data_IF_322053334382
#
_entry.id   IF_322053334382
#
_cell.length_a   1.000
_cell.length_b   1.000
_cell.length_c   1.000
_cell.angle_alpha   90.00
_cell.angle_beta   90.00
_cell.angle_gamma   90.00
#
_symmetry.space_group_name_H-M   'P 1'
#
loop_
_entity.id
_entity.type
_entity.pdbx_description
1 polymer ?
#
# COMPACT_ATOMS: atom_id res chain seq x y z
N UNK A 1 12.37 42.48 -1.71
CA UNK A 1 11.68 42.22 -0.34
C UNK A 1 10.58 41.16 -0.42
N UNK A 2 10.37 40.55 0.81
CA UNK A 2 10.16 39.15 0.49
C UNK A 2 8.83 39.18 1.05
N UNK A 3 7.98 37.93 0.08
CA UNK A 3 6.80 37.76 0.30
C UNK A 3 6.96 36.72 1.81
N UNK A 4 6.22 36.65 2.84
CA UNK A 4 5.57 36.14 4.28
C UNK A 4 4.85 34.66 3.77
N UNK A 5 5.29 33.82 3.81
CA UNK A 5 4.58 32.84 3.29
C UNK A 5 3.90 31.89 4.75
N UNK A 6 3.02 32.59 4.96
CA UNK A 6 2.14 31.98 6.15
C UNK A 6 1.46 31.10 6.01
N UNK A 7 2.30 29.98 5.96
CA UNK A 7 1.50 28.71 5.81
C UNK A 7 2.32 27.33 7.31
N UNK A 8 1.89 28.01 8.56
CA UNK A 8 2.44 27.28 9.36
C UNK A 8 1.35 27.38 10.83
N UNK A 9 -0.07 26.14 10.54
CA UNK A 9 -0.35 25.50 11.09
C UNK A 9 -1.39 24.58 10.68
N UNK A 10 -1.24 23.68 9.65
CA UNK A 10 -1.98 22.39 9.15
C UNK A 10 -1.40 21.43 8.89
N UNK A 11 0.03 21.48 9.08
CA UNK A 11 0.98 19.83 8.56
C UNK A 11 1.45 18.80 9.92
N UNK A 12 0.33 18.98 10.65
CA UNK A 12 0.32 17.96 11.50
C UNK A 12 -0.96 17.11 12.05
N UNK A 13 -2.27 17.49 11.28
CA UNK A 13 -3.47 16.88 11.54
C UNK A 13 -3.99 15.53 11.17
N UNK A 14 -2.95 16.18 9.98
CA UNK A 14 -3.78 14.58 8.99
C UNK A 14 -2.72 13.41 8.68
N UNK A 15 -1.72 13.31 9.53
CA UNK A 15 -1.34 11.84 10.00
C UNK A 15 -1.88 11.02 10.52
N UNK A 16 -2.28 9.84 10.04
CA UNK A 16 -3.61 8.98 10.32
C UNK A 16 -4.68 8.98 10.35
N UNK A 17 -6.07 9.31 8.96
CA UNK A 17 -7.13 8.61 8.94
C UNK A 17 -6.49 7.06 8.99
N UNK A 18 -6.64 6.73 9.83
CA UNK A 18 -7.25 4.97 10.07
C UNK A 18 -7.53 4.40 9.14
N UNK A 19 -7.56 3.15 8.58
CA UNK A 19 -8.19 2.04 7.34
C UNK A 19 -9.48 2.23 8.27
N UNK A 20 -10.44 2.54 7.63
CA UNK A 20 -11.91 2.29 8.34
C UNK A 20 -12.53 0.67 8.24
N UNK A 21 -12.56 -0.06 9.02
CA UNK A 21 -13.10 -1.59 9.19
C UNK A 21 -14.50 -1.60 8.50
N UNK A 22 -13.90 -2.81 7.92
CA UNK A 22 -15.51 -2.87 7.15
C UNK A 22 -15.85 -4.74 7.30
N UNK A 23 -16.76 -5.58 8.06
CA UNK A 23 -17.05 -7.01 7.85
C UNK A 23 -18.05 -7.58 7.01
N UNK A 24 -17.40 -8.22 6.21
CA UNK A 24 -18.15 -9.04 5.45
C UNK A 24 -18.05 -10.18 5.31
N UNK A 25 -19.39 -10.79 5.83
CA UNK A 25 -20.04 -12.38 5.55
C UNK A 25 -19.97 -12.69 4.43
N UNK A 26 -18.97 -14.16 4.40
CA UNK A 26 -18.47 -14.77 3.22
C UNK A 26 -18.60 -16.12 3.39
N UNK A 27 -19.80 -16.96 2.09
CA UNK A 27 -20.29 -18.52 2.59
C UNK A 27 -19.03 -19.23 1.71
N UNK A 28 -18.14 -19.99 1.99
CA UNK A 28 -17.42 -20.81 1.12
C UNK A 28 -17.84 -22.63 1.49
N UNK A 29 -17.07 -23.25 0.77
CA UNK A 29 -17.97 -24.34 0.69
C UNK A 29 -16.92 -24.60 2.28
N UNK A 30 -17.17 -25.62 2.90
CA UNK A 30 -16.72 -26.38 3.99
C UNK A 30 -15.67 -26.91 3.38
N UNK A 31 -15.68 -27.79 2.99
CA UNK A 31 -14.24 -28.72 2.04
C UNK A 31 -13.07 -27.90 2.34
N UNK A 32 -12.97 -26.39 2.26
CA UNK A 32 -11.83 -25.88 2.23
C UNK A 32 -11.37 -25.68 3.60
N UNK A 33 -11.81 -25.27 4.59
CA UNK A 33 -11.59 -25.56 5.66
C UNK A 33 -10.27 -26.85 6.14
N UNK A 34 -10.46 -28.13 5.65
CA UNK A 34 -10.11 -29.24 5.58
C UNK A 34 -8.30 -29.04 4.84
N UNK A 35 -7.87 -28.06 4.56
CA UNK A 35 -6.54 -27.28 4.10
C UNK A 35 -6.01 -27.05 5.34
N UNK A 36 -6.48 -26.28 6.73
CA UNK A 36 -5.94 -26.31 7.65
C UNK A 36 -5.84 -24.38 7.33
N UNK A 37 -6.72 -24.02 6.71
CA UNK A 37 -7.34 -22.81 6.60
C UNK A 37 -8.01 -22.44 7.85
N UNK A 38 -7.78 -21.00 8.83
CA UNK A 38 -8.49 -20.39 10.02
C UNK A 38 -9.17 -19.52 9.35
N UNK A 39 -10.09 -18.38 10.48
CA UNK A 39 -10.79 -17.30 10.10
C UNK A 39 -9.41 -16.21 9.49
N UNK A 40 -8.48 -16.33 10.39
CA UNK A 40 -7.44 -15.16 10.33
C UNK A 40 -7.04 -15.43 9.02
N UNK A 41 -6.09 -16.42 8.61
CA UNK A 41 -5.49 -16.72 7.50
C UNK A 41 -6.75 -16.51 5.95
N UNK A 42 -8.00 -17.16 6.12
CA UNK A 42 -8.77 -16.73 5.29
C UNK A 42 -8.55 -15.20 5.19
N UNK A 43 -9.16 -14.25 6.11
CA UNK A 43 -9.10 -13.21 6.16
C UNK A 43 -7.47 -12.25 5.43
N UNK A 44 -7.02 -12.77 6.21
CA UNK A 44 -5.79 -12.28 4.92
C UNK A 44 -5.75 -12.32 4.20
N UNK A 45 -5.51 -13.70 3.69
CA UNK A 45 -5.75 -14.28 2.36
C UNK A 45 -6.92 -13.56 1.12
N UNK A 46 -7.91 -13.46 1.75
CA UNK A 46 -8.75 -12.49 0.85
C UNK A 46 -8.94 -10.76 0.75
N UNK A 47 -8.41 -10.42 1.81
CA UNK A 47 -8.05 -9.02 1.56
C UNK A 47 -6.57 -8.59 0.65
N UNK A 48 -5.67 -9.38 0.96
CA UNK A 48 -4.41 -9.61 0.29
C UNK A 48 -5.40 -9.61 -1.66
N UNK A 49 -5.96 -10.39 -1.76
CA UNK A 49 -6.57 -10.95 -3.37
C UNK A 49 -7.53 -9.86 -3.96
N UNK A 50 -8.22 -8.89 -3.18
CA UNK A 50 -8.68 -7.86 -2.83
C UNK A 50 -7.63 -6.64 -3.48
N UNK A 51 -7.41 -6.60 -2.69
CA UNK A 51 -6.35 -5.51 -2.78
C UNK A 51 -5.41 -6.00 -4.12
N UNK A 52 -4.81 -7.12 -4.47
CA UNK A 52 -4.26 -7.37 -5.44
C UNK A 52 -5.49 -6.86 -7.12
N UNK A 53 -6.27 -7.63 -6.91
CA UNK A 53 -7.41 -7.62 -8.04
C UNK A 53 -7.59 -5.80 -8.55
N UNK A 54 -7.87 -4.96 -7.18
CA UNK A 54 -8.04 -3.71 -7.62
C UNK A 54 -6.69 -2.89 -8.25
N UNK A 55 -5.61 -3.34 -7.68
CA UNK A 55 -4.22 -2.65 -7.99
C UNK A 55 -4.27 -3.19 -9.70
N UNK A 56 -4.27 -4.51 -9.94
CA UNK A 56 -4.08 -4.59 -11.00
C UNK A 56 -5.41 -4.23 -12.52
N UNK A 57 -6.23 -3.99 -11.73
CA UNK A 57 -7.53 -3.81 -13.03
C UNK A 57 -6.97 -2.12 -13.00
N UNK A 58 -6.00 -1.16 -11.96
CA UNK A 58 -5.52 0.16 -11.91
C UNK A 58 -6.63 0.59 -10.75
N UNK A 59 -7.86 0.40 -10.45
CA UNK A 59 -8.53 1.37 -9.38
C UNK A 59 -7.57 2.02 -8.37
N UNK A 60 -6.52 1.44 -8.16
CA UNK A 60 -5.75 1.66 -6.86
C UNK A 60 -4.31 2.20 -7.66
N UNK A 61 -3.66 2.71 -6.52
CA UNK A 61 -2.37 2.77 -6.71
C UNK A 61 -1.27 1.66 -6.08
N UNK A 62 0.06 1.68 -6.55
CA UNK A 62 0.89 0.99 -5.23
C UNK A 62 1.18 1.57 -4.41
N UNK A 63 1.28 2.51 -3.91
CA UNK A 63 1.34 3.20 -2.63
C UNK A 63 0.19 2.59 -1.89
N UNK A 64 -1.02 2.85 -2.61
CA UNK A 64 -2.62 3.35 -1.58
C UNK A 64 -2.79 1.41 -1.57
N UNK A 65 -2.39 0.47 -2.46
CA UNK A 65 -2.38 -0.95 -2.06
C UNK A 65 -1.64 -1.03 -0.99
N UNK A 66 -0.24 -0.82 -0.91
CA UNK A 66 0.68 -0.89 0.53
C UNK A 66 0.23 -0.64 1.93
N UNK A 67 -0.63 0.77 1.35
CA UNK A 67 -0.82 1.42 2.50
C UNK A 67 -2.56 0.30 3.16
N UNK A 68 -2.84 -0.11 2.20
CA UNK A 68 -4.28 -1.38 2.48
C UNK A 68 -3.84 -2.52 3.18
N UNK A 69 -2.78 -2.88 2.73
CA UNK A 69 -2.52 -3.97 3.75
C UNK A 69 -1.29 -3.86 4.66
N UNK A 70 -1.21 -2.88 5.26
CA UNK A 70 0.02 -2.22 6.29
C UNK A 70 1.33 -2.90 5.93
N UNK A 71 1.72 -2.48 4.84
CA UNK A 71 3.10 -2.68 4.40
C UNK A 71 4.11 -1.55 3.77
N UNK A 72 5.11 -1.44 3.58
CA UNK A 72 5.89 -0.68 2.57
C UNK A 72 5.10 -0.67 1.17
N UNK A 73 5.65 0.20 0.56
CA UNK A 73 5.89 0.29 -1.20
C UNK A 73 6.73 -0.64 -1.80
N UNK A 74 7.95 -0.68 -1.02
CA UNK A 74 8.71 -1.52 -2.00
C UNK A 74 8.06 -2.71 -1.14
N UNK A 75 7.67 -3.55 0.09
CA UNK A 75 6.95 -4.86 -0.10
C UNK A 75 6.39 -4.87 -0.53
N UNK A 76 5.22 -4.14 -0.85
CA UNK A 76 4.24 -4.69 -2.10
C UNK A 76 4.42 -4.54 -3.82
N UNK A 77 5.47 -3.95 -4.10
CA UNK A 77 6.30 -4.38 -5.04
C UNK A 77 7.32 -6.07 -4.99
N UNK A 78 8.04 -6.17 -4.11
CA UNK A 78 8.30 -7.61 -4.05
C UNK A 78 6.89 -8.62 -3.84
N UNK A 79 5.73 -8.06 -3.36
CA UNK A 79 4.90 -9.16 -3.08
C UNK A 79 4.03 -9.22 -4.62
N UNK A 80 4.40 -8.36 -5.53
CA UNK A 80 3.70 -8.78 -7.01
C UNK A 80 5.04 -9.55 -7.58
N UNK A 81 6.33 -9.30 -7.61
CA UNK A 81 7.11 -10.14 -7.86
C UNK A 81 7.09 -11.61 -7.68
N UNK A 82 6.70 -12.13 -6.11
CA UNK A 82 6.80 -13.54 -5.52
C UNK A 82 5.17 -14.20 -6.06
N UNK A 83 4.24 -13.08 -6.30
CA UNK A 83 3.60 -13.67 -6.82
C UNK A 83 3.08 -14.11 -8.61
N UNK A 84 4.13 -13.62 -9.18
CA UNK A 84 4.34 -13.59 -10.72
C UNK A 84 3.56 -12.30 -11.18
N UNK A 85 3.11 -11.46 -10.67
CA UNK A 85 2.40 -10.54 -11.34
C UNK A 85 3.03 -9.41 -12.06
N UNK A 86 2.66 -8.92 -13.13
CA UNK A 86 3.62 -8.07 -13.73
C UNK A 86 3.23 -6.92 -13.52
N UNK A 87 4.09 -6.21 -13.45
CA UNK A 87 3.92 -4.74 -12.85
C UNK A 87 4.94 -3.80 -13.51
N UNK A 88 4.60 -3.06 -14.61
CA UNK A 88 5.58 -2.15 -15.38
C UNK A 88 4.68 -1.22 -15.43
N UNK A 89 4.33 -0.36 -15.23
CA UNK A 89 3.91 1.51 -14.89
C UNK A 89 4.46 2.17 -14.34
N UNK A 90 5.76 2.22 -14.09
CA UNK A 90 5.87 4.08 -13.56
C UNK A 90 5.12 4.98 -14.34
N UNK A 91 4.23 5.37 -13.84
CA UNK A 91 3.56 6.88 -14.65
C UNK A 91 5.26 7.77 -14.56
N UNK A 92 5.30 8.63 -15.67
CA UNK A 92 6.56 9.71 -15.66
C UNK A 92 6.34 10.46 -13.81
N UNK A 93 5.38 10.63 -13.53
CA UNK A 93 5.03 11.53 -12.22
C UNK A 93 5.04 10.45 -11.53
N UNK A 94 4.91 9.22 -11.18
CA UNK A 94 5.03 8.69 -9.74
C UNK A 94 6.59 7.87 -9.56
N UNK A 95 7.35 8.01 -10.51
CA UNK A 95 8.94 8.16 -10.80
C UNK A 95 9.60 9.60 -9.73
N UNK A 96 8.62 10.35 -10.63
CA UNK A 96 9.51 11.95 -10.06
C UNK A 96 9.30 11.70 -8.97
N UNK A 97 8.31 11.87 -8.13
CA UNK A 97 7.76 11.97 -6.64
C UNK A 97 8.87 10.81 -5.74
N UNK A 98 9.11 9.18 -6.42
CA UNK A 98 9.90 8.64 -5.99
C UNK A 98 11.38 9.43 -5.79
N UNK A 99 11.81 10.06 -7.11
CA UNK A 99 13.13 10.61 -7.10
C UNK A 99 13.37 11.63 -5.47
N UNK A 100 12.08 12.33 -6.00
CA UNK A 100 11.86 13.64 -4.85
C UNK A 100 12.85 13.24 -3.74
N UNK A 101 11.41 11.72 -3.27
CA UNK A 101 11.08 11.50 -2.02
C UNK A 101 12.96 10.92 -1.14
N UNK A 102 13.56 10.42 -2.70
CA UNK A 102 14.90 9.57 -2.32
C UNK A 102 15.62 11.05 -2.34
N UNK A 103 15.88 11.48 -2.91
CA UNK A 103 16.92 13.09 -2.82
C UNK A 103 16.60 14.12 -1.19
N UNK A 104 15.58 13.75 -0.53
CA UNK A 104 14.95 14.29 0.89
C UNK A 104 15.57 13.22 1.65
N UNK A 105 15.71 11.98 1.70
CA UNK A 105 16.90 10.92 2.28
C UNK A 105 18.07 11.55 2.70
N UNK A 106 18.88 12.48 3.85
CA UNK A 106 19.99 12.14 4.01
C UNK A 106 20.88 11.06 4.42
N UNK A 107 21.19 10.07 3.41
CA UNK A 107 21.82 9.11 4.06
C UNK A 107 23.34 9.50 4.69
N UNK A 108 23.06 9.60 6.01
CA UNK A 108 24.24 9.46 6.98
C UNK A 108 25.13 8.86 6.45
N UNK A 109 26.02 8.84 5.85
CA UNK A 109 27.34 8.09 5.78
C UNK A 109 27.98 7.06 6.96
N UNK A 110 27.62 5.93 7.00
CA UNK A 110 28.01 5.17 8.40
C UNK A 110 29.39 5.48 8.35
N UNK A 111 30.17 6.12 9.81
CA UNK A 111 31.19 6.15 9.74
C UNK A 111 32.08 5.18 10.53
#
# INVERSE_FOLDING_TARGET
MCYDYNLRSQSSRERSKSVAEATLEIQIPASLLRFGLDQNEIQRRVVEWLVLSLFTEGHISSGKAARLLGISRVEFLTLLRARGIAYINYSPAELAEEFAAAETLEVRPAS
#
